data_IF_178460379195
#
_entry.id   IF_178460379195
#
_cell.length_a   1.000
_cell.length_b   1.000
_cell.length_c   1.000
_cell.angle_alpha   90.00
_cell.angle_beta   90.00
_cell.angle_gamma   90.00
#
_symmetry.space_group_name_H-M   'P 1'
#
loop_
_entity.id
_entity.type
_entity.pdbx_description
1 polymer ?
#
# COMPACT_ATOMS: atom_id res chain seq x y z
N UNK A 1 -2.01 -4.97 7.16
CA UNK A 1 -1.94 -3.98 7.81
C UNK A 1 -1.72 -2.61 6.59
N UNK A 2 -2.08 -1.61 6.77
CA UNK A 2 -1.57 -0.33 5.83
C UNK A 2 -1.05 0.39 7.06
N UNK A 3 0.22 1.68 6.51
CA UNK A 3 0.22 2.47 7.09
C UNK A 3 0.31 3.68 6.10
N UNK A 4 0.28 4.76 6.42
CA UNK A 4 0.46 5.98 5.76
C UNK A 4 0.31 7.48 6.63
N UNK A 5 0.42 8.40 6.15
CA UNK A 5 0.74 10.02 7.39
C UNK A 5 -0.88 10.85 7.03
N UNK A 6 -1.38 9.75 6.12
CA UNK A 6 -2.98 10.24 5.48
C UNK A 6 -4.13 10.22 6.60
N UNK A 7 -4.94 10.75 6.83
CA UNK A 7 -5.68 10.87 8.07
C UNK A 7 -6.82 9.96 7.91
N UNK A 8 -7.16 9.21 8.69
CA UNK A 8 -7.97 8.25 8.33
C UNK A 8 -9.35 8.60 7.71
N UNK A 9 -10.17 9.40 8.52
CA UNK A 9 -11.41 10.23 8.47
C UNK A 9 -12.03 9.59 9.52
N UNK A 10 -13.65 10.03 9.05
CA UNK A 10 -14.88 9.37 9.78
C UNK A 10 -15.55 7.96 9.16
N UNK A 11 -15.72 7.46 9.94
CA UNK A 11 -16.75 6.21 9.61
C UNK A 11 -17.94 6.78 9.42
N UNK A 12 -18.91 7.33 8.05
CA UNK A 12 -19.34 7.99 7.56
C UNK A 12 -20.98 7.07 7.94
N UNK A 13 -21.96 7.92 8.24
CA UNK A 13 -23.37 7.18 8.56
C UNK A 13 -23.88 8.11 7.39
N UNK A 14 -23.94 7.23 6.87
CA UNK A 14 -24.78 7.57 5.27
C UNK A 14 -26.30 7.97 5.12
N UNK A 15 -26.76 7.72 6.57
CA UNK A 15 -28.15 7.80 6.75
C UNK A 15 -28.38 9.33 6.89
N UNK A 16 -27.29 10.14 7.38
CA UNK A 16 -27.29 11.64 7.47
C UNK A 16 -27.02 12.33 6.32
N UNK A 17 -26.81 11.30 5.39
CA UNK A 17 -26.44 12.58 4.36
C UNK A 17 -27.41 12.89 3.63
N UNK A 18 -27.56 13.98 3.56
CA UNK A 18 -28.41 14.85 2.64
C UNK A 18 -28.03 14.40 1.32
N UNK A 19 -29.51 14.45 0.58
CA UNK A 19 -29.26 13.68 -1.24
C UNK A 19 -28.17 14.46 -1.93
N UNK A 20 -28.24 15.78 -1.70
CA UNK A 20 -27.03 16.30 -2.32
C UNK A 20 -25.80 16.30 -2.65
N UNK A 21 -25.71 16.04 -0.92
CA UNK A 21 -24.31 16.08 -0.49
C UNK A 21 -23.42 14.73 -0.67
N UNK A 22 -24.33 13.53 -0.96
CA UNK A 22 -23.68 12.30 -1.82
C UNK A 22 -22.95 12.52 -3.48
N UNK A 23 -23.52 13.17 -3.62
CA UNK A 23 -23.54 13.50 -5.35
C UNK A 23 -21.41 13.97 -5.29
N UNK A 24 -21.64 15.18 -4.01
CA UNK A 24 -20.52 16.15 -4.09
C UNK A 24 -19.18 15.29 -3.37
N UNK A 25 -19.63 14.46 -2.63
CA UNK A 25 -18.63 13.83 -1.60
C UNK A 25 -18.14 12.40 -2.75
N UNK A 26 -19.10 11.82 -3.41
CA UNK A 26 -18.69 10.80 -4.25
C UNK A 26 -17.78 11.53 -5.84
N UNK A 27 -17.69 12.92 -6.41
CA UNK A 27 -16.89 13.40 -6.78
C UNK A 27 -15.73 13.66 -5.92
N UNK A 28 -15.24 13.85 -5.01
CA UNK A 28 -14.58 14.50 -4.21
C UNK A 28 -13.32 13.34 -4.12
N UNK A 29 -14.37 11.95 -3.99
CA UNK A 29 -13.63 10.59 -3.60
C UNK A 29 -13.07 9.73 -5.19
N UNK A 30 -13.87 10.55 -6.32
CA UNK A 30 -13.35 10.17 -7.53
C UNK A 30 -12.05 11.19 -7.57
N UNK A 31 -11.86 12.39 -7.80
CA UNK A 31 -11.16 13.26 -7.78
C UNK A 31 -10.16 12.57 -7.21
N UNK A 32 -9.75 12.49 -5.59
CA UNK A 32 -8.86 11.75 -5.28
C UNK A 32 -8.13 10.37 -5.65
N UNK A 33 -8.78 9.43 -6.16
CA UNK A 33 -8.98 8.19 -6.81
C UNK A 33 -8.21 8.25 -8.18
N UNK A 34 -8.30 9.51 -9.03
CA UNK A 34 -8.17 9.97 -10.06
C UNK A 34 -6.49 10.58 -10.00
N UNK A 35 -6.44 10.86 -9.09
CA UNK A 35 -4.91 11.55 -7.84
C UNK A 35 -4.09 10.24 -8.49
N UNK A 36 -4.57 9.50 -7.59
CA UNK A 36 -3.90 7.84 -6.95
C UNK A 36 -3.52 7.27 -8.32
N UNK A 37 -4.26 7.37 -9.10
CA UNK A 37 -4.67 6.33 -10.30
C UNK A 37 -3.76 6.83 -11.36
N UNK A 38 -3.37 8.19 -11.46
CA UNK A 38 -2.01 9.06 -12.15
C UNK A 38 -0.96 9.25 -11.67
N UNK A 39 -0.69 9.14 -10.33
CA UNK A 39 0.60 9.16 -9.88
C UNK A 39 0.94 8.06 -9.09
N UNK A 40 0.04 7.38 -8.96
CA UNK A 40 0.44 5.61 -7.82
C UNK A 40 0.65 6.16 -6.44
N UNK A 41 0.97 7.15 -6.30
CA UNK A 41 0.62 8.01 -4.85
C UNK A 41 -0.58 9.03 -4.62
N UNK A 42 -0.51 8.79 -3.11
CA UNK A 42 -1.47 10.30 -2.41
C UNK A 42 -0.56 11.39 -2.81
N UNK A 43 -1.39 12.56 -3.05
CA UNK A 43 -1.24 14.10 -3.03
C UNK A 43 -1.60 14.07 -1.16
N UNK A 44 -0.60 14.10 -0.65
CA UNK A 44 -1.53 14.37 0.46
C UNK A 44 -2.18 15.56 0.84
N UNK A 45 -1.80 17.04 0.43
CA UNK A 45 -1.86 17.98 0.54
C UNK A 45 -3.40 18.13 -0.36
N UNK A 46 -3.80 17.54 -1.56
CA UNK A 46 -4.77 17.48 -2.20
C UNK A 46 -5.64 16.85 -1.85
N UNK A 47 -5.87 15.57 -1.28
CA UNK A 47 -6.31 14.55 -0.46
C UNK A 47 -6.73 14.86 0.72
N UNK A 48 -5.98 16.35 1.24
CA UNK A 48 -6.35 16.80 2.56
C UNK A 48 -7.19 17.75 2.18
N UNK A 49 -7.58 18.68 0.83
CA UNK A 49 -8.14 19.70 0.85
C UNK A 49 -9.74 18.76 0.11
N UNK A 50 -9.77 17.55 -0.68
CA UNK A 50 -10.81 17.11 -1.10
C UNK A 50 -11.42 16.12 -0.47
N UNK A 51 -10.82 15.52 0.13
CA UNK A 51 -11.73 14.77 1.35
C UNK A 51 -12.08 15.33 2.98
N UNK A 52 -11.56 16.81 3.05
CA UNK A 52 -11.91 17.24 4.39
C UNK A 52 -13.10 17.40 4.93
N UNK A 53 -14.11 17.67 3.74
CA UNK A 53 -15.44 17.96 4.06
C UNK A 53 -16.21 17.42 4.22
N UNK A 54 -16.96 17.17 5.12
CA UNK A 54 -18.25 16.43 5.55
C UNK A 54 -18.11 15.08 6.20
N UNK A 55 -19.27 14.27 5.88
CA UNK A 55 -18.63 12.69 7.13
C UNK A 55 -18.01 11.79 5.87
N UNK A 56 -17.74 11.76 4.45
CA UNK A 56 -16.93 10.89 3.68
C UNK A 56 -15.70 12.02 3.79
N UNK A 57 -14.55 11.61 4.34
CA UNK A 57 -13.06 12.06 4.64
C UNK A 57 -12.02 11.02 4.46
N UNK A 58 -11.01 11.83 4.69
CA UNK A 58 -9.84 10.97 4.85
C UNK A 58 -9.43 9.75 3.48
N UNK A 59 -8.85 8.75 4.40
CA UNK A 59 -8.03 7.59 3.62
C UNK A 59 -9.56 6.78 3.46
N UNK A 60 -10.76 6.58 4.21
CA UNK A 60 -11.49 5.35 4.36
C UNK A 60 -12.15 5.12 3.58
N UNK A 61 -12.87 6.41 2.82
CA UNK A 61 -13.70 6.06 1.30
C UNK A 61 -12.96 5.17 0.18
N UNK A 62 -11.26 6.00 0.33
CA UNK A 62 -10.78 5.30 -0.59
C UNK A 62 -10.25 4.01 -0.30
N UNK A 63 -9.95 3.36 0.60
CA UNK A 63 -9.96 2.09 1.08
C UNK A 63 -11.35 1.30 0.45
N UNK A 64 -12.45 1.32 0.86
CA UNK A 64 -14.09 0.75 0.43
C UNK A 64 -13.93 0.63 -1.05
N UNK A 65 -13.59 1.88 -2.05
CA UNK A 65 -13.43 1.36 -3.54
C UNK A 65 -12.60 0.21 -3.78
N UNK A 66 -11.54 0.45 -3.53
CA UNK A 66 -10.38 -0.69 -3.31
C UNK A 66 -10.47 -1.63 -3.15
N UNK A 67 -11.61 -2.54 -1.68
CA UNK A 67 -11.95 -3.37 -1.39
C UNK A 67 -13.46 -3.87 -2.33
N UNK A 68 -14.23 -2.81 -2.90
CA UNK A 68 -15.07 -3.32 -3.74
C UNK A 68 -14.76 -3.95 -4.96
N UNK A 69 -13.71 -3.34 -5.46
CA UNK A 69 -13.29 -3.51 -6.73
C UNK A 69 -12.37 -4.70 -6.53
N UNK A 70 -12.07 -4.86 -5.75
CA UNK A 70 -11.56 -5.93 -5.51
C UNK A 70 -12.49 -7.77 -5.28
N UNK A 71 -13.92 -7.36 -5.53
CA UNK A 71 -14.95 -8.26 -5.28
C UNK A 71 -15.10 -8.47 -3.37
N UNK A 72 -14.17 -7.75 -2.87
CA UNK A 72 -14.64 -8.01 -1.38
C UNK A 72 -15.86 -7.03 -1.11
N UNK A 73 -16.45 -7.65 0.30
CA UNK A 73 -17.67 -7.21 0.92
C UNK A 73 -17.94 -7.17 2.07
N UNK A 74 -17.04 -5.58 2.52
CA UNK A 74 -17.43 -5.15 3.74
C UNK A 74 -18.15 -6.06 4.83
N UNK A 75 -17.17 -6.14 6.34
CA UNK A 75 -18.80 -6.48 7.22
C UNK A 75 -18.78 -5.43 8.29
N UNK A 76 -17.91 -5.54 8.59
CA UNK A 76 -18.37 -3.78 10.14
C UNK A 76 -16.46 -3.28 9.68
N UNK A 77 -17.14 -1.69 10.21
CA UNK A 77 -15.87 -0.89 10.75
C UNK A 77 -16.13 -0.35 11.69
N UNK A 78 -14.27 0.25 12.40
CA UNK A 78 -14.56 0.36 13.59
C UNK A 78 -13.13 1.25 13.52
N UNK A 79 -13.38 2.35 14.18
CA UNK A 79 -12.31 2.94 14.70
C UNK A 79 -11.45 2.17 15.70
N UNK A 80 -10.33 2.81 15.39
CA UNK A 80 -8.93 1.75 16.52
C UNK A 80 -8.27 2.73 16.94
N UNK A 81 -7.34 2.85 18.05
CA UNK A 81 -6.30 3.51 18.48
C UNK A 81 -5.60 2.63 18.94
N UNK A 82 -4.07 2.88 19.18
CA UNK A 82 -2.95 2.50 19.58
C UNK A 82 -2.32 3.60 20.95
N UNK A 83 -2.30 3.13 21.68
CA UNK A 83 -1.49 3.90 22.87
C UNK A 83 -0.02 3.53 22.53
N UNK A 84 0.60 4.70 23.37
CA UNK A 84 2.22 4.11 23.67
C UNK A 84 2.98 2.81 23.60
N UNK A 85 2.24 1.66 24.19
CA UNK A 85 2.37 0.41 24.28
C UNK A 85 2.10 -0.41 23.18
N UNK A 86 1.30 -0.13 22.64
CA UNK A 86 0.71 -0.67 21.34
C UNK A 86 -0.70 -1.78 21.62
N UNK A 87 -1.16 -0.95 22.76
CA UNK A 87 -2.76 -1.69 23.32
C UNK A 87 -3.53 -1.06 22.54
N UNK A 88 -4.54 -1.80 21.83
CA UNK A 88 -5.37 -1.09 20.89
C UNK A 88 -6.42 -1.42 21.91
N UNK A 89 -7.09 -0.04 21.36
CA UNK A 89 -8.75 0.39 22.17
C UNK A 89 -9.76 0.98 20.88
N UNK A 90 -10.98 0.41 21.00
CA UNK A 90 -12.09 0.47 20.00
C UNK A 90 -12.95 1.42 20.18
N UNK A 91 -13.75 1.57 19.18
CA UNK A 91 -15.13 2.65 19.40
C UNK A 91 -14.89 3.79 20.43
N UNK A 92 -13.91 4.79 20.19
CA UNK A 92 -13.77 6.14 21.79
C UNK A 92 -13.66 5.56 23.02
N UNK A 93 -12.90 4.44 23.43
CA UNK A 93 -12.41 4.48 24.36
C UNK A 93 -11.05 5.16 24.29
N UNK A 94 -10.37 5.75 25.52
CA UNK A 94 -9.50 6.54 25.78
C UNK A 94 -7.93 5.86 25.83
N UNK A 95 -7.18 6.30 24.76
CA UNK A 95 -6.22 5.49 24.78
C UNK A 95 -4.97 6.67 24.72
N UNK A 96 -5.28 7.43 25.30
CA UNK A 96 -4.35 8.99 25.56
C UNK A 96 -3.80 9.80 24.62
N UNK A 97 -3.42 10.68 25.24
CA UNK A 97 -3.14 12.06 24.28
C UNK A 97 -2.19 12.03 22.87
N UNK A 98 -1.65 10.86 22.83
CA UNK A 98 -0.17 10.48 21.63
C UNK A 98 -1.00 9.12 20.80
N UNK A 99 -2.33 9.04 21.36
CA UNK A 99 -2.74 7.88 20.68
C UNK A 99 -2.89 7.68 18.98
N UNK A 100 -2.75 6.56 18.25
CA UNK A 100 -2.39 6.77 17.03
C UNK A 100 -3.76 5.95 16.14
N UNK A 101 -4.25 6.89 15.86
CA UNK A 101 -5.67 6.99 15.35
C UNK A 101 -5.41 5.69 13.98
N UNK A 102 -6.11 4.94 14.12
CA UNK A 102 -6.98 4.62 12.77
C UNK A 102 -8.13 3.56 12.46
N UNK A 103 -8.51 2.33 11.78
CA UNK A 103 -9.70 1.91 11.29
C UNK A 103 -9.56 0.79 11.31
N UNK A 104 -10.09 -0.81 11.87
CA UNK A 104 -10.32 -1.77 11.59
C UNK A 104 -11.45 -1.55 10.49
N UNK A 105 -11.21 -2.64 9.52
CA UNK A 105 -12.55 -3.10 8.52
C UNK A 105 -12.12 -4.85 8.72
N UNK A 106 -13.21 -4.91 8.54
CA UNK A 106 -13.75 -6.29 8.71
C UNK A 106 -14.31 -6.28 7.13
N UNK A 107 -14.05 -7.77 6.03
CA UNK A 107 -13.90 -8.00 5.21
C UNK A 107 -14.43 -9.49 5.01
N UNK A 108 -15.35 -9.83 3.83
CA UNK A 108 -15.00 -11.18 3.45
C UNK A 108 -15.03 -11.09 1.68
N UNK A 109 -14.36 -12.17 1.22
CA UNK A 109 -14.76 -12.47 -0.61
C UNK A 109 -15.57 -13.47 -0.96
N UNK A 110 -15.39 -13.30 -1.95
CA UNK A 110 -16.12 -14.84 -2.15
C UNK A 110 -16.14 -16.25 -1.94
N UNK A 111 -15.01 -16.57 -1.09
CA UNK A 111 -14.87 -17.71 -0.09
C UNK A 111 -15.63 -17.50 1.26
N UNK A 112 -16.32 -16.75 1.34
CA UNK A 112 -16.91 -15.95 2.89
C UNK A 112 -16.00 -15.98 3.95
N UNK A 113 -14.81 -15.93 3.79
CA UNK A 113 -13.93 -16.11 4.68
C UNK A 113 -13.30 -14.83 5.47
N UNK A 114 -13.80 -14.22 6.31
CA UNK A 114 -13.57 -13.48 7.48
C UNK A 114 -12.03 -12.96 7.32
N UNK A 115 -11.57 -11.54 6.43
CA UNK A 115 -10.22 -10.88 6.98
C UNK A 115 -10.50 -9.71 7.58
N UNK A 116 -8.89 -9.23 8.12
CA UNK A 116 -9.01 -8.06 8.66
C UNK A 116 -7.83 -7.12 8.29
N UNK A 117 -8.57 -5.99 7.41
CA UNK A 117 -7.97 -4.84 7.67
C UNK A 117 -7.30 -3.77 8.18
N UNK A 118 -6.36 -3.23 8.59
CA UNK A 118 -5.93 -2.12 9.65
C UNK A 118 -5.21 -1.18 9.09
N UNK A 119 -6.03 -0.29 9.24
CA UNK A 119 -5.13 1.13 8.52
C UNK A 119 -4.90 1.98 9.79
N UNK A 120 -3.56 2.52 9.98
CA UNK A 120 -3.57 3.76 10.61
C UNK A 120 -2.82 4.73 10.28
N UNK A 121 -2.91 5.69 10.74
CA UNK A 121 -1.97 7.01 10.06
C UNK A 121 -1.49 7.67 11.09
N UNK A 122 0.10 7.49 10.71
CA UNK A 122 1.52 7.31 11.49
C UNK A 122 2.47 7.71 10.64
N UNK A 123 2.89 9.19 11.97
CA UNK A 123 4.55 9.50 11.32
C UNK A 123 5.57 8.05 11.90
N UNK A 124 5.97 7.83 10.16
CA UNK A 124 6.76 6.58 10.27
C UNK A 124 8.45 7.13 10.80
N UNK A 125 8.80 8.30 10.67
CA UNK A 125 9.78 8.63 10.94
C UNK A 125 10.69 7.87 12.37
N UNK A 126 11.64 8.27 12.61
CA UNK A 126 11.95 7.75 13.41
C UNK A 126 11.36 8.15 14.94
N UNK A 127 11.54 9.35 15.38
CA UNK A 127 10.79 10.43 16.17
C UNK A 127 9.30 10.05 16.20
N UNK A 128 8.49 10.02 15.39
CA UNK A 128 7.39 9.35 15.43
C UNK A 128 7.38 8.04 15.74
N UNK A 129 7.76 6.79 15.42
CA UNK A 129 7.77 5.66 15.69
C UNK A 129 8.16 5.18 17.28
N UNK A 130 8.79 6.16 17.77
CA UNK A 130 9.50 6.15 18.92
C UNK A 130 8.71 6.59 20.31
N UNK A 131 7.67 7.88 19.75
CA UNK A 131 6.58 8.24 20.65
C UNK A 131 5.17 7.77 19.95
N UNK A 132 5.13 7.01 19.65
CA UNK A 132 3.89 5.85 19.18
C UNK A 132 3.88 4.15 18.88
N UNK A 133 2.48 3.86 20.07
CA UNK A 133 3.05 1.96 20.13
C UNK A 133 2.90 1.72 18.70
N UNK A 134 3.16 2.08 17.31
CA UNK A 134 2.70 1.60 16.66
C UNK A 134 3.11 0.21 16.27
N UNK A 135 4.92 0.29 16.27
CA UNK A 135 5.43 -1.19 15.73
C UNK A 135 4.85 -2.17 16.99
N UNK A 136 5.25 -1.76 17.80
CA UNK A 136 4.29 -2.61 19.10
C UNK A 136 3.44 -3.65 18.77
N UNK A 137 2.00 -2.78 18.04
CA UNK A 137 1.21 -3.43 17.75
C UNK A 137 1.61 -4.57 16.86
N UNK A 138 2.40 -3.82 15.69
CA UNK A 138 2.95 -4.15 14.71
C UNK A 138 3.27 -5.86 15.22
N UNK A 139 3.96 -6.18 15.93
CA UNK A 139 4.63 -7.02 16.60
C UNK A 139 4.21 -8.40 16.75
N UNK A 140 2.64 -8.04 17.82
CA UNK A 140 1.70 -8.73 17.93
C UNK A 140 0.96 -9.19 17.17
N UNK A 141 0.86 -8.93 15.82
CA UNK A 141 0.63 -9.55 14.56
C UNK A 141 1.41 -10.69 14.41
N UNK A 142 2.93 -10.66 14.47
CA UNK A 142 3.60 -11.54 14.42
C UNK A 142 4.54 -11.43 12.73
N UNK A 143 5.10 -12.09 12.22
CA UNK A 143 6.22 -11.76 11.37
C UNK A 143 5.41 -12.19 9.74
N UNK A 144 5.01 -11.39 8.86
CA UNK A 144 4.41 -11.43 7.68
C UNK A 144 4.86 -11.04 6.35
N UNK A 145 4.38 -10.97 5.38
CA UNK A 145 4.75 -10.32 4.22
C UNK A 145 4.42 -9.04 3.88
N UNK A 146 5.29 -8.20 3.45
CA UNK A 146 5.27 -6.90 3.87
C UNK A 146 5.02 -6.26 1.97
N UNK A 147 4.38 -5.40 1.80
CA UNK A 147 4.52 -4.67 0.45
C UNK A 147 4.86 -3.51 0.52
N UNK A 148 6.22 -2.76 0.01
CA UNK A 148 6.65 -1.16 0.88
C UNK A 148 6.43 -0.39 -1.15
N UNK A 149 5.74 0.59 -1.18
CA UNK A 149 5.67 1.44 -2.04
C UNK A 149 6.39 3.39 -0.93
N UNK A 150 7.28 3.68 -1.43
CA UNK A 150 7.43 4.88 -0.73
C UNK A 150 8.02 5.88 -1.60
N UNK A 151 6.52 6.64 -1.69
CA UNK A 151 6.55 7.91 -3.16
C UNK A 151 7.76 8.88 -2.69
N UNK A 152 8.06 8.99 -2.07
CA UNK A 152 9.44 9.81 -1.75
C UNK A 152 10.95 9.40 -0.91
N UNK A 153 10.89 7.72 -1.54
CA UNK A 153 11.77 7.04 -1.05
C UNK A 153 12.69 7.31 0.33
N UNK A 154 11.29 7.67 1.23
CA UNK A 154 11.48 7.20 2.83
C UNK A 154 12.84 6.95 3.27
N UNK A 155 12.58 5.44 3.15
CA UNK A 155 13.44 4.56 3.53
C UNK A 155 14.65 4.69 3.17
N UNK A 156 15.23 5.60 2.23
CA UNK A 156 16.77 5.98 1.98
C UNK A 156 17.06 6.89 2.72
N UNK A 157 16.58 7.17 3.69
CA UNK A 157 16.81 8.44 4.79
C UNK A 157 17.14 7.67 5.63
N UNK A 158 18.33 7.95 6.54
CA UNK A 158 18.44 8.07 7.95
C UNK A 158 17.55 8.63 8.90
N UNK A 159 16.46 9.26 8.66
CA UNK A 159 15.17 9.15 9.78
C UNK A 159 14.08 8.44 9.76
N UNK A 160 14.40 7.41 9.00
CA UNK A 160 13.73 6.04 8.77
C UNK A 160 14.10 4.65 9.50
N UNK A 161 15.10 4.66 9.48
CA UNK A 161 15.93 3.97 10.31
C UNK A 161 15.17 2.50 10.86
N UNK A 162 14.62 3.33 12.26
CA UNK A 162 14.01 2.08 12.90
C UNK A 162 13.18 1.66 11.95
N UNK A 163 11.98 2.25 11.44
CA UNK A 163 10.88 1.66 10.27
C UNK A 163 11.27 0.72 9.56
N UNK A 164 13.27 0.71 9.12
CA UNK A 164 13.35 0.25 8.06
C UNK A 164 14.05 -1.10 8.47
N UNK A 165 14.72 -1.45 9.60
CA UNK A 165 14.95 -1.96 10.68
C UNK A 165 13.66 -2.75 11.05
N UNK A 166 12.87 -2.91 11.55
CA UNK A 166 11.54 -3.26 11.62
C UNK A 166 11.09 -4.31 10.46
N UNK A 167 10.90 -3.73 9.41
CA UNK A 167 10.78 -4.22 8.42
C UNK A 167 11.88 -5.92 7.97
N UNK A 168 13.29 -5.40 8.58
CA UNK A 168 13.92 -6.18 8.06
C UNK A 168 14.20 -7.55 8.76
N UNK A 169 13.69 -7.09 10.13
CA UNK A 169 13.82 -7.73 11.23
C UNK A 169 12.05 -8.98 11.08
N UNK A 170 11.10 -8.61 10.79
CA UNK A 170 9.79 -8.63 11.13
C UNK A 170 9.23 -9.20 9.64
N UNK A 171 10.13 -8.95 8.49
CA UNK A 171 9.04 -9.53 7.35
C UNK A 171 9.58 -11.06 6.81
N UNK A 172 8.41 -12.44 6.41
CA UNK A 172 9.41 -13.20 5.79
C UNK A 172 9.44 -12.91 4.50
N UNK A 173 8.45 -11.80 3.97
CA UNK A 173 8.68 -11.68 2.65
C UNK A 173 8.88 -10.19 2.16
N UNK A 174 9.51 -9.44 1.45
CA UNK A 174 9.48 -8.08 1.18
C UNK A 174 9.07 -8.23 -0.05
N UNK A 175 7.97 -7.44 -0.74
CA UNK A 175 7.63 -6.99 -2.19
C UNK A 175 7.84 -5.55 -2.00
N UNK A 176 8.62 -5.08 -3.12
CA UNK A 176 8.86 -3.41 -3.06
C UNK A 176 9.67 -3.15 -4.80
N UNK A 177 9.13 -1.83 -5.05
CA UNK A 177 9.83 -0.97 -6.14
C UNK A 177 11.17 -0.53 -5.68
N UNK A 178 11.80 0.49 -6.56
CA UNK A 178 13.15 1.06 -6.09
C UNK A 178 12.90 1.81 -5.19
N UNK A 179 11.76 2.28 -5.02
CA UNK A 179 11.57 3.44 -4.10
C UNK A 179 11.43 2.63 -2.22
N UNK A 180 11.71 1.41 -2.26
CA UNK A 180 11.16 0.61 -1.20
C UNK A 180 12.79 0.66 -0.16
N UNK A 181 13.08 -0.60 -0.01
CA UNK A 181 14.23 -0.83 1.47
C UNK A 181 15.51 -0.48 0.31
N UNK A 182 16.75 0.19 0.20
CA UNK A 182 17.67 0.06 -0.87
C UNK A 182 18.97 -1.28 -0.53
N UNK A 183 18.89 -1.64 -1.21
CA UNK A 183 19.64 -3.43 -1.04
C UNK A 183 20.91 -3.05 -0.12
N UNK A 184 21.01 -2.23 -0.11
CA UNK A 184 22.83 -2.26 0.77
C UNK A 184 22.40 -2.37 1.73
N UNK A 185 21.10 -2.42 2.42
CA UNK A 185 20.49 -2.67 4.00
C UNK A 185 20.05 -4.23 4.33
N UNK A 186 19.71 -4.71 3.07
CA UNK A 186 19.90 -6.49 3.06
C UNK A 186 20.70 -7.23 3.40
N UNK A 187 21.30 -8.28 3.88
CA UNK A 187 22.28 -8.75 4.10
C UNK A 187 21.79 -10.15 3.24
N UNK A 188 23.25 -10.06 2.40
CA UNK A 188 22.79 -11.55 1.30
C UNK A 188 23.02 -12.55 2.22
N UNK A 189 23.35 -13.39 3.76
CA UNK A 189 23.23 -14.49 4.39
C UNK A 189 21.18 -14.55 4.20
N UNK A 190 20.81 -13.49 5.09
CA UNK A 190 19.39 -13.80 5.32
C UNK A 190 18.10 -13.32 3.71
N UNK A 191 18.69 -13.39 3.05
CA UNK A 191 18.02 -12.62 1.73
C UNK A 191 18.10 -13.43 0.52
N UNK A 192 17.17 -13.99 -0.33
CA UNK A 192 16.93 -14.21 -1.64
C UNK A 192 16.56 -13.36 -2.16
N UNK A 193 16.89 -12.77 -3.34
CA UNK A 193 16.10 -11.92 -3.94
C UNK A 193 15.60 -12.12 -5.62
N UNK A 194 14.16 -11.59 -6.51
CA UNK A 194 13.82 -12.39 -7.36
C UNK A 194 13.31 -10.97 -7.88
N UNK A 195 14.14 -10.55 -8.93
CA UNK A 195 14.14 -9.34 -9.36
C UNK A 195 13.07 -9.52 -10.65
N UNK A 196 11.86 -8.41 -11.09
CA UNK A 196 11.08 -8.55 -11.96
C UNK A 196 10.88 -7.47 -12.98
N UNK A 197 10.88 -7.44 -13.87
CA UNK A 197 11.04 -6.14 -14.58
C UNK A 197 11.93 -5.43 -14.93
N UNK A 198 11.88 -3.93 -15.08
CA UNK A 198 13.49 -3.12 -15.49
C UNK A 198 13.69 -1.98 -14.52
N UNK A 199 14.84 -2.04 -14.24
CA UNK A 199 15.31 -0.75 -13.19
C UNK A 199 16.30 0.18 -14.05
N UNK A 200 16.31 1.12 -14.09
CA UNK A 200 16.97 2.31 -15.31
C UNK A 200 16.87 3.31 -13.78
N UNK A 201 16.59 3.26 -13.47
CA UNK A 201 17.04 4.67 -12.09
C UNK A 201 15.81 4.86 -11.28
N UNK A 202 15.99 5.69 -10.72
CA UNK A 202 14.92 6.30 -9.52
C UNK A 202 13.89 7.26 -10.70
N UNK A 203 12.97 7.56 -10.44
CA UNK A 203 11.79 9.01 -10.77
C UNK A 203 12.54 10.17 -10.74
N UNK A 204 12.47 11.20 -11.80
CA UNK A 204 13.15 12.30 -12.02
C UNK A 204 13.06 13.07 -10.47
N UNK A 205 12.41 13.34 -9.95
CA UNK A 205 12.61 13.93 -8.79
C UNK A 205 13.69 13.45 -7.49
N UNK A 206 14.14 12.34 -7.75
CA UNK A 206 15.01 11.79 -6.88
C UNK A 206 16.44 11.25 -7.21
N UNK A 207 17.02 11.29 -8.53
CA UNK A 207 18.07 11.39 -8.92
C UNK A 207 19.09 10.44 -8.19
N UNK A 208 19.08 11.27 -7.16
CA UNK A 208 20.12 10.64 -6.01
C UNK A 208 19.94 9.39 -5.73
N UNK A 209 18.89 8.91 -6.06
CA UNK A 209 18.68 7.77 -5.33
C UNK A 209 18.84 6.65 -6.04
N UNK A 210 19.73 6.52 -7.17
CA UNK A 210 20.23 5.76 -7.83
C UNK A 210 20.78 4.54 -7.24
N UNK A 211 20.90 3.60 -7.24
CA UNK A 211 21.25 2.14 -6.53
C UNK A 211 22.32 1.35 -8.06
N UNK A 212 23.57 1.18 -7.82
CA UNK A 212 24.33 0.51 -8.99
C UNK A 212 23.81 -0.78 -8.02
N UNK A 213 23.68 -1.49 -6.95
CA UNK A 213 23.46 -2.83 -6.77
C UNK A 213 22.22 -3.18 -7.04
N UNK A 214 20.90 -2.71 -7.38
CA UNK A 214 19.88 -2.77 -7.51
C UNK A 214 20.05 -2.99 -9.07
N UNK A 215 20.62 -2.47 -9.43
CA UNK A 215 20.95 -1.68 -11.46
C UNK A 215 21.12 -3.30 -11.83
N UNK A 216 22.13 -3.66 -11.40
CA UNK A 216 22.92 -5.17 -11.33
C UNK A 216 21.96 -6.28 -11.41
N UNK A 217 21.19 -5.74 -10.41
CA UNK A 217 20.95 -7.16 -9.44
C UNK A 217 19.52 -7.35 -11.02
N UNK A 218 18.96 -6.45 -11.34
CA UNK A 218 17.79 -6.56 -12.27
C UNK A 218 18.71 -6.46 -13.81
N UNK A 219 19.80 -7.05 -14.48
CA UNK A 219 20.19 -7.00 -15.47
C UNK A 219 19.81 -8.43 -15.79
N UNK A 220 19.72 -9.01 -14.96
CA UNK A 220 18.90 -10.66 -14.93
C UNK A 220 17.64 -10.62 -14.40
N UNK A 221 16.72 -9.82 -14.60
CA UNK A 221 15.63 -9.86 -13.92
C UNK A 221 14.63 -10.50 -14.84
N UNK A 222 13.70 -11.10 -14.82
CA UNK A 222 12.39 -11.92 -15.12
C UNK A 222 11.34 -10.73 -15.69
N UNK A 223 11.22 -10.93 -16.53
CA UNK A 223 10.15 -9.84 -17.50
C UNK A 223 8.53 -9.76 -16.45
N UNK A 224 8.27 -8.87 -16.71
CA UNK A 224 6.63 -8.29 -16.34
C UNK A 224 5.81 -8.15 -17.49
N UNK A 225 4.80 -8.30 -17.06
CA UNK A 225 3.41 -7.93 -18.43
C UNK A 225 2.47 -6.87 -17.83
N UNK A 226 2.80 -6.97 -16.88
CA UNK A 226 2.03 -5.31 -16.00
C UNK A 226 2.86 -4.21 -15.76
N UNK A 227 1.59 -3.16 -15.50
CA UNK A 227 3.18 -1.95 -14.72
C UNK A 227 2.59 -1.86 -13.23
N UNK A 228 3.66 -1.14 -12.80
CA UNK A 228 3.79 -1.61 -11.27
C UNK A 228 4.06 -0.19 -10.99
N UNK A 229 4.39 0.78 -9.70
CA UNK A 229 4.73 1.61 -9.61
C UNK A 229 4.07 2.68 -9.82
N UNK A 230 5.10 4.03 -10.71
CA UNK A 230 4.16 4.85 -11.69
C UNK A 230 4.07 4.42 -13.25
N UNK A 231 2.60 4.85 -13.16
CA UNK A 231 1.80 4.54 -14.08
C UNK A 231 2.57 5.34 -15.68
N UNK A 232 3.20 6.38 -15.53
CA UNK A 232 4.05 6.98 -16.64
C UNK A 232 5.69 6.26 -16.85
N UNK A 233 5.91 5.25 -15.99
CA UNK A 233 7.01 4.55 -15.82
C UNK A 233 6.81 2.81 -16.11
N UNK A 234 5.41 2.86 -16.78
CA UNK A 234 5.33 1.53 -17.34
C UNK A 234 6.55 0.23 -17.87
N UNK A 235 7.27 1.07 -18.98
CA UNK A 235 8.36 0.11 -19.59
C UNK A 235 9.36 0.23 -18.61
N UNK A 236 9.49 0.68 -17.54
CA UNK A 236 10.46 0.62 -16.83
C UNK A 236 10.01 0.22 -15.03
N UNK A 237 8.58 -0.43 -15.38
CA UNK A 237 7.87 -1.28 -13.96
C UNK A 237 9.60 -1.86 -13.22
N UNK A 238 9.78 -2.12 -12.08
CA UNK A 238 10.59 -3.48 -11.06
C UNK A 238 9.54 -3.12 -10.04
N UNK A 239 10.24 -4.42 -9.92
CA UNK A 239 9.29 -4.91 -8.55
C UNK A 239 11.00 -6.01 -8.47
N UNK A 240 11.12 -6.10 -6.96
CA UNK A 240 11.70 -7.00 -6.04
C UNK A 240 11.06 -7.47 -5.37
N UNK A 241 11.14 -8.96 -5.03
CA UNK A 241 10.56 -10.04 -4.13
C UNK A 241 11.89 -10.42 -3.71
N UNK A 242 12.16 -9.83 -1.83
CA UNK A 242 13.26 -10.03 -1.39
C UNK A 242 12.39 -11.56 -0.21
N UNK A 243 12.92 -12.62 -0.35
CA UNK A 243 12.52 -13.82 0.29
C UNK A 243 13.59 -13.92 1.73
N UNK A 244 13.17 -13.88 3.15
CA UNK A 244 14.07 -14.53 4.09
C UNK A 244 14.18 -15.65 4.32
N UNK A 245 15.68 -16.25 4.30
CA UNK A 245 16.19 -17.62 4.94
C UNK A 245 15.94 -17.87 5.82
N UNK A 246 15.72 -19.25 6.09
CA UNK A 246 15.97 -19.60 7.56
C UNK A 246 17.19 -19.93 7.93
N UNK A 247 17.60 -20.27 8.96
CA UNK A 247 19.37 -20.38 9.51
C UNK A 247 19.86 -21.07 8.60
N UNK A 248 18.93 -22.39 8.30
CA UNK A 248 19.66 -23.50 7.14
C UNK A 248 20.00 -23.09 6.06
N UNK A 249 19.47 -22.02 5.34
CA UNK A 249 19.38 -20.84 4.30
C UNK A 249 18.21 -21.86 3.25
N UNK A 250 16.93 -22.44 3.45
CA UNK A 250 15.85 -22.66 3.18
C UNK A 250 15.33 -21.62 2.92
N UNK A 251 14.19 -21.28 2.39
CA UNK A 251 13.04 -20.26 2.71
C UNK A 251 12.18 -19.88 4.16
N UNK A 252 12.08 -18.94 4.81
CA UNK A 252 11.48 -19.02 5.49
C UNK A 252 10.19 -19.19 5.71
N UNK A 253 9.81 -19.28 4.85
CA UNK A 253 8.08 -19.53 4.01
C UNK A 253 7.70 -21.01 3.88
N UNK A 254 7.06 -21.28 4.78
CA UNK A 254 6.04 -22.54 5.24
C UNK A 254 5.78 -22.91 3.36
N UNK A 255 6.42 -24.26 3.23
CA UNK A 255 6.55 -24.75 1.94
C UNK A 255 4.49 -25.14 1.43
N UNK A 256 4.16 -25.18 2.57
CA UNK A 256 2.61 -25.35 2.06
C UNK A 256 1.93 -24.15 1.64
N UNK A 257 2.31 -22.82 1.98
CA UNK A 257 1.93 -21.61 1.04
C UNK A 257 2.17 -21.84 -0.23
N UNK A 258 3.74 -22.39 -0.64
CA UNK A 258 4.52 -22.55 -2.19
C UNK A 258 3.54 -23.59 -3.22
N UNK A 259 3.25 -24.63 -2.60
CA UNK A 259 2.69 -25.88 -3.12
C UNK A 259 1.46 -25.63 -3.89
N UNK A 260 0.58 -24.66 -3.45
CA UNK A 260 -0.21 -23.65 -4.48
C UNK A 260 -0.43 -23.26 -5.88
N UNK A 261 0.27 -24.02 -6.55
CA UNK A 261 0.81 -23.85 -7.89
C UNK A 261 -0.36 -22.82 -8.56
N UNK A 262 -0.28 -21.11 -8.97
CA UNK A 262 -0.74 -20.26 -9.22
C UNK A 262 -1.67 -21.28 -10.30
N UNK A 263 -3.32 -21.41 -10.44
CA UNK A 263 -3.93 -22.20 -11.64
C UNK A 263 -3.46 -21.52 -12.73
N UNK A 264 -3.20 -22.45 -13.93
CA UNK A 264 -2.43 -22.42 -15.33
C UNK A 264 -3.13 -20.89 -15.25
N UNK A 265 -2.16 -19.85 -15.77
CA UNK A 265 -2.68 -18.74 -16.34
C UNK A 265 -4.19 -18.87 -17.53
N UNK A 266 -5.60 -18.27 -17.34
CA UNK A 266 -6.27 -18.06 -18.45
C UNK A 266 -5.93 -18.43 -19.50
N UNK A 267 -6.36 -19.20 -20.74
CA UNK A 267 -6.11 -18.96 -22.08
C UNK A 267 -6.41 -17.66 -22.50
N UNK A 268 -5.49 -17.45 -23.70
CA UNK A 268 -5.03 -15.77 -23.72
C UNK A 268 -6.65 -15.53 -24.55
N UNK A 269 -7.62 -14.46 -23.96
CA UNK A 269 -8.35 -13.83 -24.12
C UNK A 269 -8.34 -13.36 -25.86
N UNK A 270 -9.06 -13.75 -26.59
CA UNK A 270 -9.02 -13.24 -27.93
C UNK A 270 -9.49 -12.00 -27.87
N UNK A 271 -8.70 -11.10 -28.83
CA UNK A 271 -8.70 -9.75 -28.60
C UNK A 271 -10.42 -9.52 -28.94
N UNK A 272 -10.79 -8.62 -28.21
CA UNK A 272 -12.39 -8.36 -28.33
C UNK A 272 -12.74 -7.43 -29.80
N UNK A 273 -13.08 -7.88 -30.54
CA UNK A 273 -12.87 -7.01 -31.98
C UNK A 273 -13.33 -5.85 -31.40
N UNK A 274 -12.85 -4.80 -31.49
CA UNK A 274 -13.08 -3.16 -31.13
C UNK A 274 -14.35 -2.72 -31.97
N UNK A 275 -15.77 -3.00 -31.79
CA UNK A 275 -16.97 -2.73 -31.93
C UNK A 275 -16.98 -0.81 -31.53
N UNK A 276 -16.87 -0.60 -32.76
CA UNK A 276 -16.90 1.44 -32.67
C UNK A 276 -16.76 1.76 -31.73
N UNK A 277 -15.97 2.83 -32.33
CA UNK A 277 -15.78 3.73 -31.08
C UNK A 277 -16.84 5.04 -31.40
N UNK A 278 -17.80 4.42 -29.72
CA UNK A 278 -18.27 5.95 -29.23
C UNK A 278 -17.33 6.67 -28.81
N UNK A 279 -17.79 8.12 -29.28
CA UNK A 279 -16.69 9.01 -28.71
C UNK A 279 -16.90 9.06 -27.29
N UNK A 280 -15.75 9.40 -26.41
CA UNK A 280 -16.19 9.37 -24.38
C UNK A 280 -16.61 10.96 -25.01
N UNK A 281 -17.81 10.97 -24.24
CA UNK A 281 -17.92 12.55 -23.94
C UNK A 281 -16.93 13.25 -23.76
N UNK A 282 -17.23 14.56 -23.82
CA UNK A 282 -16.12 15.69 -24.10
C UNK A 282 -16.02 16.11 -22.56
N UNK A 283 -15.77 15.40 -21.67
CA UNK A 283 -15.48 15.94 -20.58
C UNK A 283 -14.25 15.59 -20.13
N UNK A 284 -12.92 15.53 -20.86
CA UNK A 284 -12.04 15.50 -20.84
C UNK A 284 -11.14 16.90 -20.88
N UNK A 285 -10.93 17.43 -20.93
CA UNK A 285 -10.05 19.17 -21.39
C UNK A 285 -8.93 19.06 -20.86
N UNK A 286 -8.03 18.20 -20.50
CA UNK A 286 -6.82 17.79 -19.85
C UNK A 286 -5.98 17.29 -20.50
N UNK A 287 -6.00 16.87 -22.25
CA UNK A 287 -4.94 15.65 -22.50
C UNK A 287 -5.07 16.27 -24.13
N UNK A 288 -4.04 17.84 -24.33
CA UNK A 288 -3.12 17.77 -25.37
C UNK A 288 -1.82 17.72 -24.89
#
# INVERSE_FOLDING_TARGET
MLSALEPVGSVPDLSRLPRGGIASALYNVERSLGSILSFSFFITKDMKTDLQAGQISGTLPILYVFLARSGMTVKSVSPISLDDQGAAYFSGENAGPNAVRGVRIIFAGSDGQEKTLYYFSTDLSNSGVKASGFLKFCETLGPGNSLIKSASYLLHSGNFTTVRNFLLNNSATIIQDDSGIPLGYYSTKKWRFFPFGRYLGPIDEFPGRYQDSYAALFRRAQPIDFGIGYRWRTPESNLLLSVRLADDGSPAIDAAASAAAPPAPPPPRKPRAYIGSRPLPDFWPFWR
#
